data_IF_328236743670
#
_entry.id   IF_328236743670
#
_cell.length_a   1.000
_cell.length_b   1.000
_cell.length_c   1.000
_cell.angle_alpha   90.00
_cell.angle_beta   90.00
_cell.angle_gamma   90.00
#
_symmetry.space_group_name_H-M   'P 1'
#
loop_
_entity.id
_entity.type
_entity.pdbx_description
1 polymer ?
#
# COMPACT_ATOMS: atom_id res chain seq x y z
N UNK A 1 -32.90 10.16 -3.27
CA UNK A 1 -32.04 9.86 -2.29
C UNK A 1 -30.56 10.12 -2.72
N UNK A 2 -30.04 11.04 -1.82
CA UNK A 2 -28.51 11.86 -2.13
C UNK A 2 -27.85 10.85 -1.42
N UNK A 3 -27.31 9.57 -2.45
CA UNK A 3 -25.86 9.31 -2.37
C UNK A 3 -24.40 10.26 -1.63
N UNK A 4 -24.16 10.92 -0.49
CA UNK A 4 -23.23 11.19 0.00
C UNK A 4 -22.01 10.00 0.13
N UNK A 5 -21.90 9.60 -0.63
CA UNK A 5 -20.50 8.08 -0.43
C UNK A 5 -19.42 8.82 -0.98
N UNK A 6 -18.99 10.22 -0.41
CA UNK A 6 -17.25 10.39 -1.27
C UNK A 6 -16.86 11.05 0.06
N UNK A 7 -15.79 11.25 0.46
CA UNK A 7 -14.77 10.75 1.26
C UNK A 7 -13.66 11.98 1.02
N UNK A 8 -13.43 13.00 1.35
CA UNK A 8 -11.94 13.70 0.64
C UNK A 8 -12.00 13.74 2.00
N UNK A 9 -10.31 13.40 2.69
CA UNK A 9 -9.82 13.97 3.53
C UNK A 9 -8.23 14.35 3.50
N UNK A 10 -8.03 15.57 3.95
CA UNK A 10 -6.85 16.07 3.87
C UNK A 10 -6.00 16.09 5.22
N UNK A 11 -5.33 15.88 5.64
CA UNK A 11 -3.97 16.00 6.78
C UNK A 11 -3.15 16.30 7.05
N UNK A 12 -2.33 17.06 7.13
CA UNK A 12 -1.00 17.81 7.22
C UNK A 12 -0.71 17.93 8.85
N UNK A 13 0.39 17.63 9.37
CA UNK A 13 0.91 17.56 10.49
C UNK A 13 2.16 16.91 11.40
N UNK A 14 2.45 16.97 12.41
CA UNK A 14 3.44 15.59 12.92
C UNK A 14 3.05 14.27 13.34
N UNK A 15 1.94 14.34 13.99
CA UNK A 15 1.00 13.23 14.14
C UNK A 15 -0.52 13.52 13.17
N UNK A 16 -0.63 12.34 12.21
CA UNK A 16 -1.83 11.95 11.33
C UNK A 16 -2.13 10.72 11.99
N UNK A 17 -3.73 10.48 12.27
CA UNK A 17 -4.47 9.73 12.88
C UNK A 17 -5.91 9.90 11.62
N UNK A 18 -6.02 9.04 10.66
CA UNK A 18 -7.12 9.32 9.69
C UNK A 18 -8.00 8.12 10.01
N UNK A 19 -9.05 8.49 9.72
CA UNK A 19 -10.04 7.27 9.36
C UNK A 19 -11.27 7.79 8.64
N UNK A 20 -11.09 7.22 7.46
CA UNK A 20 -12.01 7.33 6.34
C UNK A 20 -12.97 6.35 6.24
N UNK A 21 -14.31 5.88 6.08
CA UNK A 21 -15.08 5.54 5.46
C UNK A 21 -16.23 5.89 4.79
N UNK A 22 -16.56 5.46 3.44
CA UNK A 22 -17.74 5.69 2.45
C UNK A 22 -17.19 5.25 1.12
N UNK A 23 -18.34 5.33 0.31
CA UNK A 23 -17.90 4.34 -0.98
C UNK A 23 -16.79 5.00 -1.97
N UNK A 24 -16.18 5.59 -1.83
CA UNK A 24 -15.48 6.61 -2.36
C UNK A 24 -14.37 7.10 -1.51
N UNK A 25 -13.12 7.33 -1.71
CA UNK A 25 -12.20 7.41 -1.17
C UNK A 25 -11.33 8.11 -1.27
N UNK A 26 -10.84 9.08 -1.09
CA UNK A 26 -9.59 10.09 -1.50
C UNK A 26 -8.99 10.48 -0.12
N UNK A 27 -7.67 10.27 0.35
CA UNK A 27 -7.37 10.61 1.16
C UNK A 27 -5.13 11.18 1.17
N UNK A 28 -5.64 12.38 1.54
CA UNK A 28 -3.66 12.54 1.41
C UNK A 28 -3.66 12.81 2.99
N UNK A 29 -2.87 12.74 3.43
CA UNK A 29 -1.65 12.87 4.43
C UNK A 29 -0.56 13.08 4.31
N UNK A 30 0.47 14.37 4.90
CA UNK A 30 1.50 14.99 4.71
C UNK A 30 2.16 14.72 6.23
N UNK A 31 2.65 13.99 6.99
CA UNK A 31 3.25 14.62 8.39
C UNK A 31 4.57 13.50 8.43
N UNK A 32 4.69 13.66 10.16
CA UNK A 32 6.19 12.96 10.53
C UNK A 32 5.63 11.33 10.66
N UNK A 33 4.69 10.87 11.36
CA UNK A 33 3.95 10.16 11.72
C UNK A 33 2.60 9.94 11.16
N UNK A 34 2.32 8.97 10.24
CA UNK A 34 0.42 8.78 9.69
C UNK A 34 0.12 7.34 9.73
N UNK A 35 -0.83 7.24 10.54
CA UNK A 35 -1.52 6.08 10.73
C UNK A 35 -3.25 6.07 9.96
N UNK A 36 -3.36 5.77 9.29
CA UNK A 36 -4.85 5.83 8.31
C UNK A 36 -5.49 4.36 8.04
N UNK A 37 -6.75 4.53 8.32
CA UNK A 37 -7.46 3.21 8.23
C UNK A 37 -8.44 3.90 7.27
N UNK A 38 -8.54 3.42 5.63
CA UNK A 38 -9.53 3.48 4.82
C UNK A 38 -10.73 2.01 4.50
N UNK A 39 -12.07 2.19 4.88
CA UNK A 39 -12.92 1.33 3.81
C UNK A 39 -13.70 1.72 3.37
N UNK A 40 -13.79 1.15 2.18
CA UNK A 40 -14.34 2.30 0.77
C UNK A 40 -14.64 1.29 -0.46
N UNK A 41 -15.30 1.17 -1.20
CA UNK A 41 -15.81 0.47 -2.47
C UNK A 41 -14.23 0.86 -3.06
N UNK A 42 -13.87 2.15 -3.48
CA UNK A 42 -12.77 2.81 -4.27
C UNK A 42 -12.53 3.16 -3.01
N UNK A 43 -10.66 3.38 -3.00
CA UNK A 43 -9.65 3.98 -2.18
C UNK A 43 -9.01 4.49 -3.16
N UNK A 44 -8.34 5.96 -2.99
CA UNK A 44 -7.39 6.34 -3.56
C UNK A 44 -6.65 6.70 -2.02
N UNK A 45 -5.58 6.98 -1.96
CA UNK A 45 -4.39 7.56 -0.58
C UNK A 45 -3.37 7.37 -1.11
N UNK A 46 -2.83 9.17 -0.93
CA UNK A 46 -1.38 9.19 -1.17
C UNK A 46 -1.03 9.75 0.83
N UNK A 47 0.45 8.76 1.10
CA UNK A 47 0.65 9.35 2.08
C UNK A 47 2.30 9.78 2.11
N UNK A 48 3.08 10.88 2.28
CA UNK A 48 4.10 11.15 2.45
C UNK A 48 4.15 11.62 3.85
N UNK A 49 5.51 10.86 4.11
CA UNK A 49 6.18 10.74 6.17
C UNK A 49 7.17 10.20 6.41
N UNK A 50 7.59 10.36 7.80
CA UNK A 50 8.89 8.97 8.15
C UNK A 50 8.19 8.02 8.79
N UNK A 51 7.05 7.53 8.91
CA UNK A 51 6.70 6.30 9.80
C UNK A 51 5.21 6.64 8.81
N UNK A 52 4.66 5.56 8.34
CA UNK A 52 3.05 5.59 7.55
C UNK A 52 2.77 4.10 8.17
N UNK A 53 1.58 4.16 8.65
CA UNK A 53 0.87 2.54 9.11
C UNK A 53 -0.79 2.55 7.93
N UNK A 54 -0.44 2.22 7.83
CA UNK A 54 -2.32 2.29 6.74
C UNK A 54 -3.07 0.88 6.36
N UNK A 55 -3.73 0.65 6.99
CA UNK A 55 -4.62 -0.25 6.38
C UNK A 55 -5.96 -0.06 5.21
N UNK A 56 -5.93 -0.67 4.39
CA UNK A 56 -6.77 0.05 2.86
C UNK A 56 -7.95 -1.68 2.61
N UNK A 57 -9.07 -1.50 3.47
CA UNK A 57 -10.20 -2.56 2.78
C UNK A 57 -11.18 -1.80 2.03
N UNK A 58 -11.47 -2.30 0.70
CA UNK A 58 -11.72 -2.46 -0.28
C UNK A 58 -12.13 -2.80 -1.72
N UNK A 59 -13.33 -2.68 -3.00
CA UNK A 59 -12.70 -2.96 -3.84
C UNK A 59 -11.51 -3.02 -4.73
N UNK A 60 -11.62 -1.12 -5.08
CA UNK A 60 -10.64 -0.94 -5.96
C UNK A 60 -9.63 -0.23 -4.92
N UNK A 61 -7.92 -0.49 -4.69
CA UNK A 61 -7.63 0.60 -3.80
C UNK A 61 -6.03 0.63 -4.57
N UNK A 62 -6.07 1.44 -4.60
CA UNK A 62 -4.87 2.67 -5.46
C UNK A 62 -4.18 3.46 -4.08
N UNK A 63 -3.11 3.10 -3.99
CA UNK A 63 -1.68 3.36 -2.82
C UNK A 63 -0.80 4.12 -3.14
N UNK A 64 -0.07 4.97 -2.54
CA UNK A 64 1.31 5.95 -3.12
C UNK A 64 1.40 6.29 -1.83
N UNK A 65 2.97 5.55 -1.51
CA UNK A 65 3.45 6.03 -0.01
C UNK A 65 4.97 5.90 -0.40
N UNK A 66 5.68 7.24 0.52
CA UNK A 66 6.75 7.28 0.63
C UNK A 66 6.80 7.85 2.00
N UNK A 67 8.10 7.14 2.13
CA UNK A 67 8.99 7.46 3.71
C UNK A 67 9.66 6.72 4.36
N UNK A 68 10.36 6.84 5.26
CA UNK A 68 11.75 6.33 5.57
C UNK A 68 11.02 4.75 6.24
N UNK A 69 9.88 4.43 6.97
CA UNK A 69 9.25 2.73 7.53
C UNK A 69 7.41 3.08 7.00
N UNK A 70 7.35 1.61 5.93
CA UNK A 70 5.94 2.45 5.92
C UNK A 70 5.51 0.34 6.05
N UNK A 71 4.73 0.65 6.35
CA UNK A 71 3.76 -0.68 7.40
C UNK A 71 2.37 -0.44 6.96
N UNK A 72 2.17 -1.34 5.47
CA UNK A 72 1.05 -1.18 4.77
C UNK A 72 0.08 -2.56 4.52
N UNK A 73 -1.13 -2.53 4.99
CA UNK A 73 -2.12 -4.05 4.52
C UNK A 73 -3.07 -3.78 3.77
N UNK A 74 -3.18 -4.38 2.61
CA UNK A 74 -4.31 -3.69 1.32
C UNK A 74 -5.22 -5.21 1.34
N UNK A 75 -6.28 -5.37 1.56
CA UNK A 75 -7.64 -6.25 1.43
C UNK A 75 -8.04 -5.90 0.11
N UNK A 76 -8.58 -6.47 -1.35
CA UNK A 76 -9.57 -6.13 -2.15
C UNK A 76 -9.76 -6.92 -3.36
N UNK A 77 -10.45 -6.20 -3.93
CA UNK A 77 -10.54 -6.92 -5.22
C UNK A 77 -9.31 -6.81 -6.24
N UNK A 78 -8.73 -5.77 -6.70
CA UNK A 78 -7.93 -5.03 -7.35
C UNK A 78 -7.21 -4.28 -6.33
N UNK A 79 -6.18 -3.94 -6.40
CA UNK A 79 -4.89 -3.86 -5.75
C UNK A 79 -3.42 -3.01 -6.81
N UNK A 80 -3.38 -1.95 -6.46
CA UNK A 80 -2.13 -1.30 -6.96
C UNK A 80 -1.62 -0.20 -5.82
N UNK A 81 -0.23 -0.61 -5.58
CA UNK A 81 0.14 0.19 -4.73
C UNK A 81 1.55 0.03 -5.10
N UNK A 82 1.93 1.49 -4.93
CA UNK A 82 3.15 2.11 -4.80
C UNK A 82 4.31 2.74 -3.35
N UNK A 83 4.89 2.11 -3.04
CA UNK A 83 5.49 2.20 -2.07
C UNK A 83 7.72 2.52 -2.22
N UNK A 84 7.53 3.65 -1.44
CA UNK A 84 9.30 4.12 -1.93
C UNK A 84 9.44 4.56 0.26
N UNK A 85 10.54 3.77 0.64
CA UNK A 85 11.41 3.80 1.58
C UNK A 85 12.52 3.24 1.66
N UNK A 86 13.11 3.15 3.17
CA UNK A 86 14.21 2.41 3.96
C UNK A 86 13.49 1.07 4.20
N UNK A 87 12.44 1.14 4.79
CA UNK A 87 12.37 -0.33 5.39
C UNK A 87 10.84 -0.25 4.64
N UNK A 88 10.08 -1.53 4.38
CA UNK A 88 9.01 -1.95 3.53
C UNK A 88 8.65 -2.80 4.09
N UNK A 89 7.51 -3.20 4.84
CA UNK A 89 6.43 -4.31 4.86
C UNK A 89 5.17 -4.44 4.05
N UNK A 90 4.80 -4.74 3.72
CA UNK A 90 3.35 -4.78 2.95
C UNK A 90 3.15 -6.42 3.02
N UNK A 91 1.67 -6.27 3.53
CA UNK A 91 0.76 -7.56 3.09
C UNK A 91 -0.77 -6.97 1.87
N UNK A 92 -0.61 -7.87 0.79
CA UNK A 92 -1.38 -7.32 -0.37
C UNK A 92 -2.66 -9.13 -0.40
N UNK A 93 -3.72 -8.77 -0.51
CA UNK A 93 -4.40 -9.59 -0.55
C UNK A 93 -6.01 -9.06 -1.26
N UNK A 94 -5.89 -10.18 -2.39
CA UNK A 94 -6.60 -9.64 -3.48
C UNK A 94 -7.06 -10.82 -4.75
N UNK A 95 -7.99 -10.30 -5.96
CA UNK A 95 -7.55 -10.92 -6.87
C UNK A 95 -6.73 -10.64 -7.87
N UNK A 96 -7.02 -9.27 -8.17
CA UNK A 96 -5.36 -8.42 -9.08
C UNK A 96 -4.83 -7.93 -7.92
N UNK A 97 -3.24 -8.06 -8.26
CA UNK A 97 -2.25 -7.41 -7.40
C UNK A 97 -1.00 -6.70 -8.11
N UNK A 98 -1.15 -5.39 -8.34
CA UNK A 98 -0.05 -5.15 -8.81
C UNK A 98 0.86 -3.71 -7.75
N UNK A 99 2.04 -4.43 -7.44
CA UNK A 99 2.94 -3.53 -6.82
C UNK A 99 3.82 -3.27 -7.12
N UNK A 100 4.75 -2.03 -7.00
CA UNK A 100 5.94 -1.61 -7.27
C UNK A 100 6.69 -1.29 -5.56
N UNK A 101 7.66 -1.62 -5.44
CA UNK A 101 8.28 -1.62 -4.20
C UNK A 101 9.85 -1.20 -3.99
N UNK A 102 9.78 -0.05 -3.60
CA UNK A 102 11.49 0.63 -3.73
C UNK A 102 11.87 0.54 -2.29
N UNK A 103 12.97 0.17 -2.00
CA UNK A 103 13.93 0.00 -0.48
C UNK A 103 14.78 -0.46 0.01
N UNK A 104 15.90 0.01 1.01
CA UNK A 104 16.77 -0.83 1.42
C UNK A 104 16.24 -2.67 2.04
N UNK A 105 15.30 -2.32 3.08
CA UNK A 105 14.72 -3.69 3.18
C UNK A 105 13.22 -3.95 2.76
N UNK A 106 13.01 -4.78 2.27
CA UNK A 106 11.52 -4.76 1.64
C UNK A 106 11.15 -6.39 2.28
N UNK A 107 10.07 -6.45 2.88
CA UNK A 107 8.93 -7.72 3.26
C UNK A 107 7.67 -7.38 2.37
N UNK A 108 7.04 -8.24 1.54
CA UNK A 108 6.15 -8.03 0.53
C UNK A 108 5.39 -9.62 0.27
N UNK A 109 4.23 -9.68 0.70
CA UNK A 109 3.80 -11.03 0.92
C UNK A 109 2.36 -10.60 0.09
N UNK A 110 1.58 -10.90 -1.17
CA UNK A 110 0.93 -10.97 -2.30
C UNK A 110 0.23 -12.02 -2.30
N UNK A 111 -1.09 -11.82 -1.98
CA UNK A 111 -1.70 -13.41 -2.51
C UNK A 111 -2.92 -13.08 -3.53
N UNK A 112 -3.31 -13.51 -4.70
CA UNK A 112 -4.12 -13.13 -5.27
C UNK A 112 -4.29 -13.72 -6.52
N UNK A 113 -5.30 -14.06 -7.28
CA UNK A 113 -5.25 -14.80 -8.87
C UNK A 113 -4.33 -14.03 -9.41
N UNK A 114 -3.94 -12.80 -9.57
CA UNK A 114 -3.38 -12.55 -10.65
C UNK A 114 -2.54 -11.83 -9.91
N UNK A 115 -0.80 -11.64 -9.87
CA UNK A 115 0.02 -11.11 -9.04
C UNK A 115 0.91 -10.37 -9.71
N UNK A 116 1.70 -9.36 -9.98
CA UNK A 116 2.20 -8.50 -10.73
C UNK A 116 3.12 -7.70 -9.40
N UNK A 117 4.67 -8.38 -9.32
CA UNK A 117 5.16 -7.57 -8.14
C UNK A 117 6.35 -7.15 -8.27
N UNK A 118 7.02 -5.69 -8.90
CA UNK A 118 8.84 -5.76 -8.50
C UNK A 118 8.66 -5.09 -7.12
N UNK A 119 10.25 -5.80 -6.74
CA UNK A 119 10.75 -5.04 -5.66
C UNK A 119 11.95 -4.85 -6.25
N UNK A 120 12.63 -3.58 -5.67
CA UNK A 120 14.00 -3.10 -5.92
C UNK A 120 14.83 -2.67 -4.60
N UNK A 121 16.13 -3.23 -4.25
CA UNK A 121 16.50 -3.35 -3.11
C UNK A 121 17.52 -3.85 -2.62
N UNK A 122 18.12 -3.75 -1.28
CA UNK A 122 19.51 -4.50 -0.37
C UNK A 122 18.71 -5.89 -0.37
N UNK A 123 17.89 -5.93 0.97
CA UNK A 123 17.77 -7.00 1.71
C UNK A 123 16.22 -7.28 1.01
N UNK A 124 15.76 -8.64 0.57
CA UNK A 124 14.31 -8.27 0.03
C UNK A 124 14.06 -9.78 0.41
N UNK A 125 12.56 -9.63 1.05
CA UNK A 125 11.69 -10.69 0.89
C UNK A 125 10.61 -10.91 0.29
N UNK A 126 10.38 -11.07 -0.61
CA UNK A 126 8.61 -11.38 -1.55
C UNK A 126 8.76 -12.81 -1.65
N UNK A 127 7.26 -13.03 -1.05
CA UNK A 127 6.12 -14.24 -1.36
C UNK A 127 5.05 -13.71 -2.14
N UNK A 128 4.77 -14.30 -2.94
CA UNK A 128 3.54 -13.63 -4.16
C UNK A 128 3.33 -15.29 -4.33
N UNK A 129 1.77 -15.47 -3.98
CA UNK A 129 0.68 -16.80 -4.16
C UNK A 129 -0.17 -16.46 -4.94
N UNK A 130 -0.37 -17.34 -5.84
CA UNK A 130 -1.76 -17.06 -6.81
C UNK A 130 -1.46 -17.73 -8.21
N UNK A 131 -2.14 -17.76 -9.05
CA UNK A 131 -2.62 -18.24 -10.44
C UNK A 131 -1.84 -18.19 -11.61
N UNK A 132 -1.82 -17.16 -11.32
CA UNK A 132 -1.20 -16.20 -12.45
C UNK A 132 0.28 -14.99 -11.79
N UNK A 133 1.09 -15.29 -11.16
CA UNK A 133 2.37 -14.79 -10.33
C UNK A 133 3.54 -14.19 -11.91
N UNK A 134 3.77 -13.25 -11.53
CA UNK A 134 4.85 -12.64 -12.39
C UNK A 134 5.51 -11.49 -11.19
N UNK A 135 7.10 -12.01 -10.67
CA UNK A 135 7.93 -11.58 -9.67
C UNK A 135 9.04 -11.25 -10.21
N UNK A 136 9.24 -9.73 -10.07
CA UNK A 136 10.96 -9.43 -10.87
C UNK A 136 11.68 -8.58 -9.23
N UNK A 137 12.40 -9.23 -8.48
CA UNK A 137 12.92 -8.68 -7.73
C UNK A 137 14.87 -8.71 -8.20
N UNK A 138 14.90 -7.45 -7.62
CA UNK A 138 15.88 -6.39 -8.26
C UNK A 138 16.75 -6.51 -6.65
N UNK A 139 18.26 -6.48 -7.11
CA UNK A 139 19.01 -6.42 -5.14
C UNK A 139 20.13 -6.72 -5.78
N UNK A 140 20.96 -6.06 -4.84
CA UNK A 140 22.12 -6.57 -4.72
C UNK A 140 22.59 -7.77 -3.59
N UNK A 141 21.93 -8.38 -2.98
CA UNK A 141 22.27 -9.45 -2.38
C UNK A 141 20.86 -10.42 -2.74
N UNK A 142 21.18 -11.85 -3.58
CA UNK A 142 20.53 -12.65 -3.97
C UNK A 142 21.25 -13.58 -4.46
N UNK A 143 22.05 -14.20 -3.53
CA UNK A 143 22.86 -15.83 -3.90
C UNK A 143 22.04 -15.93 -2.35
N UNK A 144 20.87 -17.02 -2.72
CA UNK A 144 21.17 -18.17 -1.68
C UNK A 144 19.14 -18.74 -2.41
#
# INVERSE_FOLDING_TARGET
VSNRNEIQALSNGNGIQALCNGNVIQALSNGNEIQALCNGNVIQALSNGNEIQTLCNGNEIQTLRHGNEIQALCNGNEIQALRNGNGIQTLCNGNEIQTLTHGNGIQALCNGNGVQALCNGNEIQALCNGNEIQTLVMGMGSRH
#
